data_IF_165677214658
#
_entry.id   IF_165677214658
#
_cell.length_a   1.000
_cell.length_b   1.000
_cell.length_c   1.000
_cell.angle_alpha   90.00
_cell.angle_beta   90.00
_cell.angle_gamma   90.00
#
_symmetry.space_group_name_H-M   'P 1'
#
loop_
_entity.id
_entity.type
_entity.pdbx_description
1 polymer ?
#
# COMPACT_ATOMS: atom_id res chain seq x y z
N UNK A 1 -13.70 15.51 -7.27
CA UNK A 1 -13.75 15.87 -8.90
C UNK A 1 -14.77 14.94 -8.93
N UNK A 2 -14.14 13.31 -8.87
CA UNK A 2 -15.07 12.22 -9.42
C UNK A 2 -15.48 11.31 -8.03
N UNK A 3 -16.56 10.92 -7.91
CA UNK A 3 -16.90 9.55 -7.02
C UNK A 3 -16.50 8.40 -7.43
N UNK A 4 -15.68 7.29 -6.72
CA UNK A 4 -15.75 6.56 -7.13
C UNK A 4 -16.69 5.49 -6.30
N UNK A 5 -17.10 4.58 -7.53
CA UNK A 5 -19.03 3.56 -7.22
C UNK A 5 -17.98 2.27 -7.15
N UNK A 6 -17.01 1.38 -7.46
CA UNK A 6 -16.97 0.11 -7.87
C UNK A 6 -15.16 0.14 -8.59
N UNK A 7 -14.37 -0.59 -7.79
CA UNK A 7 -13.10 -0.67 -8.48
C UNK A 7 -12.92 -2.38 -8.18
N UNK A 8 -12.04 -3.23 -9.19
CA UNK A 8 -11.49 -4.24 -9.08
C UNK A 8 -10.06 -3.96 -9.41
N UNK A 9 -9.01 -4.99 -9.00
CA UNK A 9 -7.97 -5.29 -9.22
C UNK A 9 -7.34 -6.41 -9.21
N UNK A 10 -7.20 -7.49 -10.75
CA UNK A 10 -7.08 -8.16 -10.54
C UNK A 10 -4.95 -8.39 -11.09
N UNK A 11 -4.42 -8.96 -10.15
CA UNK A 11 -3.18 -9.35 -10.28
C UNK A 11 -2.38 -10.66 -10.44
N UNK A 12 -1.69 -11.00 -11.34
CA UNK A 12 -1.46 -12.17 -11.41
C UNK A 12 0.40 -12.00 -12.38
N UNK A 13 0.64 -13.56 -11.95
CA UNK A 13 1.92 -13.54 -12.72
C UNK A 13 2.72 -15.05 -12.28
N UNK A 14 3.83 -15.32 -12.43
CA UNK A 14 4.49 -16.18 -12.63
C UNK A 14 5.80 -16.98 -11.81
N UNK A 15 5.66 -15.81 -11.35
CA UNK A 15 6.86 -16.11 -10.15
C UNK A 15 6.24 -17.31 -9.05
N UNK A 16 7.15 -17.82 -8.14
CA UNK A 16 6.75 -18.18 -6.71
C UNK A 16 5.97 -17.67 -5.67
N UNK A 17 5.92 -16.40 -5.76
CA UNK A 17 4.72 -15.48 -4.82
C UNK A 17 3.41 -15.85 -5.51
N UNK A 18 3.44 -15.52 -6.60
CA UNK A 18 2.45 -15.94 -7.08
C UNK A 18 1.68 -17.25 -6.86
N UNK A 19 2.37 -18.08 -7.34
CA UNK A 19 2.52 -19.67 -7.43
C UNK A 19 1.67 -19.76 -5.19
N UNK A 20 2.26 -19.17 -4.47
CA UNK A 20 2.23 -19.30 -3.37
C UNK A 20 0.81 -18.95 -2.91
N UNK A 21 0.40 -18.05 -3.77
CA UNK A 21 -0.80 -16.80 -3.51
C UNK A 21 -2.05 -18.16 -3.97
N UNK A 22 -1.59 -18.76 -4.86
CA UNK A 22 -2.85 -20.32 -4.92
C UNK A 22 -3.90 -20.95 -3.33
N UNK A 23 -3.09 -20.51 -2.88
CA UNK A 23 -3.53 -21.43 -1.70
C UNK A 23 -4.45 -20.29 -0.93
N UNK A 24 -5.51 -20.47 -0.94
CA UNK A 24 -6.56 -20.08 -0.30
C UNK A 24 -6.45 -19.17 1.19
N UNK A 25 -5.97 -20.26 1.89
CA UNK A 25 -5.98 -20.20 2.99
C UNK A 25 -4.74 -18.74 3.87
N UNK A 26 -3.68 -18.29 2.99
CA UNK A 26 -2.85 -17.56 2.90
C UNK A 26 -3.14 -16.02 2.07
N UNK A 27 -4.27 -15.85 1.76
CA UNK A 27 -5.33 -14.98 1.16
C UNK A 27 -5.81 -14.12 1.96
N UNK A 28 -6.16 -14.10 2.98
CA UNK A 28 -6.68 -13.54 4.13
C UNK A 28 -6.49 -12.11 3.90
N UNK A 29 -4.85 -12.14 4.86
CA UNK A 29 -3.98 -11.35 5.42
C UNK A 29 -3.43 -10.32 4.02
N UNK A 30 -3.41 -10.45 2.91
CA UNK A 30 -2.85 -10.05 1.64
C UNK A 30 -4.08 -9.40 1.17
N UNK A 31 -5.41 -9.59 1.43
CA UNK A 31 -6.58 -9.40 0.87
C UNK A 31 -6.67 -8.20 1.95
N UNK A 32 -6.93 -8.33 2.95
CA UNK A 32 -7.01 -7.10 3.58
C UNK A 32 -6.06 -6.00 3.80
N UNK A 33 -4.99 -6.45 3.54
CA UNK A 33 -3.82 -5.36 3.05
C UNK A 33 -4.17 -4.43 2.16
N UNK A 34 -4.46 -5.08 0.93
CA UNK A 34 -4.18 -4.60 0.13
C UNK A 34 -6.31 -3.57 -0.60
N UNK A 35 -6.92 -4.24 -0.25
CA UNK A 35 -7.96 -3.54 0.39
C UNK A 35 -8.26 -2.17 0.81
N UNK A 36 -7.33 -2.58 2.11
CA UNK A 36 -7.37 -1.45 3.22
C UNK A 36 -6.27 -0.21 2.49
N UNK A 37 -5.45 -0.58 2.15
CA UNK A 37 -4.43 0.52 1.00
C UNK A 37 -5.40 1.27 0.11
N UNK A 38 -6.32 0.92 -1.01
CA UNK A 38 -7.20 1.64 -1.66
C UNK A 38 -8.27 2.40 -0.88
N UNK A 39 -8.87 1.25 0.15
CA UNK A 39 -9.75 2.48 0.97
C UNK A 39 -9.56 3.30 1.69
N UNK A 40 -7.93 3.15 2.27
CA UNK A 40 -7.64 4.31 3.10
C UNK A 40 -7.15 5.40 2.05
N UNK A 41 -7.12 5.53 0.97
CA UNK A 41 -7.13 7.05 -0.22
C UNK A 41 -8.16 7.91 -0.14
N UNK A 42 -9.71 7.02 0.57
CA UNK A 42 -10.99 7.36 -0.29
C UNK A 42 -11.66 8.64 1.02
N UNK A 43 -12.21 9.46 1.69
CA UNK A 43 -12.85 10.02 2.24
C UNK A 43 -14.20 9.45 2.89
N UNK A 44 -14.75 8.51 2.12
CA UNK A 44 -15.68 7.85 2.25
C UNK A 44 -16.13 6.29 2.01
N UNK A 45 -16.71 5.56 2.31
CA UNK A 45 -17.02 3.80 2.92
C UNK A 45 -17.58 3.89 1.03
N UNK A 46 -17.13 2.80 0.17
CA UNK A 46 -17.36 2.12 -1.26
C UNK A 46 -18.16 1.08 -0.70
N UNK A 47 -18.61 0.62 0.36
CA UNK A 47 -18.72 -0.60 0.79
C UNK A 47 -18.22 -1.87 0.22
N UNK A 48 -18.29 -3.17 1.06
CA UNK A 48 -16.86 -4.45 0.79
C UNK A 48 -17.23 -4.55 -0.51
N UNK A 49 -18.51 -4.80 -1.56
CA UNK A 49 -18.95 -5.57 -2.17
C UNK A 49 -18.71 -4.86 -3.22
N UNK A 50 -18.13 -3.44 -3.33
CA UNK A 50 -17.92 -3.12 -4.33
C UNK A 50 -16.25 -2.95 -4.75
N UNK A 51 -15.34 -3.52 -4.13
CA UNK A 51 -13.99 -3.81 -4.02
C UNK A 51 -13.81 -4.80 -3.94
N UNK A 52 -13.25 -5.20 -5.17
CA UNK A 52 -12.62 -6.46 -5.65
C UNK A 52 -11.34 -6.41 -5.66
N UNK A 53 -10.03 -6.39 -4.56
CA UNK A 53 -8.83 -6.45 -4.85
C UNK A 53 -7.99 -7.79 -4.53
N UNK A 54 -7.25 -8.25 -5.09
CA UNK A 54 -6.65 -9.82 -4.41
C UNK A 54 -5.44 -10.23 -5.69
N UNK A 55 -4.79 -11.46 -4.84
CA UNK A 55 -3.93 -11.73 -6.04
C UNK A 55 -4.82 -12.96 -7.31
N UNK A 56 -5.08 -12.76 -8.24
CA UNK A 56 -6.28 -13.67 -9.37
C UNK A 56 -5.63 -15.12 -9.96
N UNK A 57 -4.39 -15.07 -10.36
CA UNK A 57 -3.76 -16.06 -10.78
C UNK A 57 -2.63 -16.52 -11.14
N UNK A 58 -1.95 -17.50 -11.42
CA UNK A 58 -0.58 -18.18 -11.86
C UNK A 58 -0.13 -18.27 -13.23
N UNK A 59 0.15 -17.76 -14.14
CA UNK A 59 0.43 -17.87 -14.69
C UNK A 59 2.07 -18.08 -15.77
N UNK A 60 2.53 -19.63 -15.61
CA UNK A 60 3.64 -19.85 -16.25
C UNK A 60 4.91 -19.28 -16.54
N UNK A 61 4.38 -19.16 -17.71
CA UNK A 61 5.16 -18.26 -18.48
C UNK A 61 5.45 -16.91 -18.35
N UNK A 62 4.46 -16.40 -17.73
CA UNK A 62 4.92 -14.78 -16.95
C UNK A 62 6.44 -14.82 -16.27
N UNK A 63 6.70 -16.23 -15.79
CA UNK A 63 7.74 -15.70 -14.93
C UNK A 63 8.02 -14.44 -13.94
N UNK A 64 8.69 -13.85 -13.53
CA UNK A 64 8.88 -12.24 -12.48
C UNK A 64 7.99 -11.60 -13.43
N UNK A 65 6.85 -11.57 -14.73
CA UNK A 65 6.53 -10.29 -14.90
C UNK A 65 5.15 -10.33 -14.11
N UNK A 66 4.64 -9.62 -13.96
CA UNK A 66 3.38 -9.31 -12.93
C UNK A 66 2.68 -8.14 -13.64
N UNK A 67 1.62 -8.74 -13.71
CA UNK A 67 0.52 -8.09 -14.68
C UNK A 67 -1.11 -7.65 -13.55
N UNK A 68 -1.02 -6.02 -13.84
CA UNK A 68 -2.20 -5.67 -12.71
C UNK A 68 -3.35 -5.14 -13.99
N UNK A 69 -4.54 -5.98 -14.05
CA UNK A 69 -6.05 -5.22 -14.80
C UNK A 69 -6.78 -4.32 -13.04
N UNK A 70 -6.35 -3.17 -13.52
CA UNK A 70 -7.10 -2.53 -13.03
C UNK A 70 -8.64 -1.27 -13.56
N UNK A 71 -9.47 -1.68 -12.68
CA UNK A 71 -10.90 -0.89 -13.13
C UNK A 71 -11.10 -0.16 -12.16
N UNK A 72 -11.68 1.16 -12.61
CA UNK A 72 -12.12 2.18 -11.48
C UNK A 72 -13.68 3.02 -12.83
N UNK A 73 -14.64 2.61 -11.87
CA UNK A 73 -15.69 3.23 -12.17
C UNK A 73 -16.67 4.39 -11.53
N UNK A 74 -16.96 5.51 -11.87
CA UNK A 74 -17.38 6.46 -11.12
C UNK A 74 -18.06 7.55 -11.53
N UNK A 75 -18.73 8.22 -10.81
CA UNK A 75 -19.08 9.74 -11.64
C UNK A 75 -18.41 10.82 -11.43
N UNK A 76 -18.59 11.68 -12.18
CA UNK A 76 -18.02 13.29 -12.50
C UNK A 76 -19.05 14.33 -12.41
N UNK A 77 -18.70 15.36 -12.62
CA UNK A 77 -20.32 16.48 -12.24
C UNK A 77 -21.29 16.28 -13.34
N UNK A 78 -22.37 16.49 -12.80
CA UNK A 78 -23.56 16.08 -13.30
C UNK A 78 -24.05 15.02 -13.48
N UNK A 79 -23.59 13.73 -12.66
CA UNK A 79 -23.67 12.63 -12.14
C UNK A 79 -23.52 11.69 -13.75
N UNK A 80 -22.49 12.41 -14.24
CA UNK A 80 -22.28 11.30 -15.99
C UNK A 80 -21.20 10.24 -15.19
N UNK A 81 -21.27 9.04 -15.97
CA UNK A 81 -20.78 7.81 -15.30
C UNK A 81 -19.22 8.17 -16.02
N UNK A 82 -18.30 7.48 -15.57
CA UNK A 82 -16.81 7.30 -15.91
C UNK A 82 -16.54 6.17 -15.51
N UNK A 83 -15.53 5.54 -16.68
CA UNK A 83 -14.66 4.01 -16.30
C UNK A 83 -13.26 4.45 -16.72
N UNK A 84 -12.64 3.57 -15.64
CA UNK A 84 -11.11 3.84 -16.41
C UNK A 84 -10.80 2.33 -16.41
N UNK A 85 -9.73 1.79 -17.32
CA UNK A 85 -9.71 1.03 -17.52
C UNK A 85 -7.83 0.38 -17.65
N UNK A 86 -6.93 0.22 -16.77
CA UNK A 86 -5.70 0.58 -16.78
C UNK A 86 -4.98 -0.90 -16.44
N UNK A 87 -3.92 -1.17 -17.83
CA UNK A 87 -3.58 -2.65 -17.89
C UNK A 87 -2.21 -1.75 -17.10
N UNK A 88 -1.18 -2.85 -16.25
CA UNK A 88 0.13 -2.21 -16.12
C UNK A 88 0.59 -3.48 -15.61
N UNK A 89 2.09 -3.37 -16.34
CA UNK A 89 2.78 -4.99 -16.48
C UNK A 89 4.18 -4.53 -16.22
N UNK A 90 5.00 -5.13 -15.08
CA UNK A 90 5.84 -4.60 -14.40
C UNK A 90 6.48 -6.45 -14.02
N UNK A 91 8.14 -5.99 -13.78
CA UNK A 91 9.04 -7.04 -13.46
C UNK A 91 9.13 -7.05 -11.92
N UNK A 92 8.12 -7.90 -11.17
CA UNK A 92 7.75 -7.89 -9.45
C UNK A 92 9.37 -7.75 -9.04
N UNK A 93 10.10 -8.58 -8.85
CA UNK A 93 11.32 -8.63 -8.20
C UNK A 93 12.24 -7.44 -8.48
N UNK A 94 12.48 -6.80 -9.34
CA UNK A 94 13.48 -5.56 -9.39
C UNK A 94 12.78 -4.08 -8.84
N UNK A 95 11.54 -4.19 -9.13
CA UNK A 95 10.58 -3.39 -8.75
C UNK A 95 10.20 -3.10 -7.24
N UNK A 96 10.53 -4.43 -6.31
CA UNK A 96 10.80 -4.59 -5.26
C UNK A 96 11.81 -4.47 -4.58
N UNK A 97 13.25 -5.17 -5.45
CA UNK A 97 14.63 -4.51 -4.51
C UNK A 97 15.04 -3.20 -4.03
N UNK A 98 14.27 -2.36 -5.05
CA UNK A 98 15.00 -1.16 -4.67
C UNK A 98 14.34 -0.42 -3.12
N UNK A 99 13.07 -0.83 -3.16
CA UNK A 99 12.43 -0.36 -1.95
C UNK A 99 12.97 -0.88 -0.73
N UNK A 100 13.95 -2.56 -1.10
CA UNK A 100 14.05 -3.01 0.24
C UNK A 100 15.58 -2.69 0.31
N UNK A 101 16.10 -2.24 -0.60
CA UNK A 101 17.82 -1.98 -0.30
C UNK A 101 17.95 0.04 0.30
N UNK A 102 16.31 0.58 0.34
CA UNK A 102 15.82 1.93 1.02
C UNK A 102 15.68 1.66 2.20
N UNK A 103 15.19 0.61 2.56
CA UNK A 103 14.49 0.06 3.85
C UNK A 103 15.84 -0.19 4.62
N UNK A 104 16.56 -1.27 3.99
CA UNK A 104 17.55 -1.29 4.66
C UNK A 104 19.15 -0.56 5.12
N UNK A 105 19.41 0.39 4.40
CA UNK A 105 19.91 1.74 4.52
C UNK A 105 19.15 2.32 5.51
N UNK A 106 17.76 2.96 5.78
CA UNK A 106 16.93 3.86 6.69
C UNK A 106 17.60 2.89 8.53
N UNK A 107 17.59 1.27 8.19
CA UNK A 107 17.90 0.38 9.34
C UNK A 107 19.09 0.70 9.59
N UNK A 108 20.35 0.65 9.24
CA UNK A 108 21.83 1.55 9.10
C UNK A 108 21.95 2.49 9.87
N UNK A 109 20.76 3.61 8.98
CA UNK A 109 21.03 4.87 10.02
C UNK A 109 20.52 4.99 11.31
N UNK A 110 19.24 4.67 11.29
CA UNK A 110 18.62 4.28 13.35
C UNK A 110 19.57 3.62 13.62
N UNK A 111 20.49 2.41 13.73
CA UNK A 111 21.47 1.75 14.39
C UNK A 111 22.75 2.54 14.35
N UNK A 112 23.30 3.27 14.09
CA UNK A 112 24.01 4.12 13.86
C UNK A 112 23.39 5.69 14.77
N UNK A 113 21.95 5.69 14.78
CA UNK A 113 22.00 6.67 15.59
C UNK A 113 21.38 6.25 16.90
N UNK A 114 21.73 5.14 17.59
CA UNK A 114 21.52 4.18 18.55
C UNK A 114 19.39 4.12 18.71
N UNK A 115 18.99 4.69 17.72
CA UNK A 115 17.29 4.50 17.39
C UNK A 115 16.80 3.06 17.27
N UNK A 116 15.65 2.95 18.19
CA UNK A 116 15.61 1.56 18.29
C UNK A 116 13.76 1.03 17.86
N UNK A 117 13.18 0.07 17.72
CA UNK A 117 11.99 0.03 17.12
C UNK A 117 11.39 0.46 15.71
N UNK A 118 9.82 0.27 15.56
CA UNK A 118 9.45 0.44 14.19
C UNK A 118 10.17 1.34 13.69
N UNK A 119 10.65 2.26 12.66
CA UNK A 119 10.16 3.43 12.50
C UNK A 119 9.62 3.89 11.46
N UNK A 120 8.76 4.63 11.94
CA UNK A 120 7.53 5.18 12.01
C UNK A 120 7.57 5.34 10.09
N UNK A 121 8.60 6.79 9.98
CA UNK A 121 8.60 7.29 8.71
C UNK A 121 8.94 6.33 7.55
N UNK A 122 10.10 5.91 7.72
CA UNK A 122 10.44 4.90 6.73
C UNK A 122 9.72 3.93 6.40
N UNK A 123 9.02 3.22 7.42
CA UNK A 123 7.86 2.69 7.47
C UNK A 123 6.89 2.66 6.80
N UNK A 124 6.20 4.14 6.71
CA UNK A 124 4.78 4.25 5.89
C UNK A 124 5.42 4.92 4.76
N UNK A 125 6.32 4.48 4.19
CA UNK A 125 7.21 5.15 2.70
C UNK A 125 7.49 3.53 2.29
N UNK A 126 7.54 2.46 2.63
CA UNK A 126 8.42 1.68 1.90
C UNK A 126 7.15 0.08 2.21
N UNK A 127 6.12 0.26 3.27
CA UNK A 127 5.63 -0.76 3.61
C UNK A 127 3.95 -0.88 3.05
N UNK A 128 3.17 -1.73 2.32
CA UNK A 128 1.85 -1.41 2.18
C UNK A 128 1.48 -1.51 3.91
N UNK A 129 1.49 -1.98 4.86
CA UNK A 129 0.68 -2.03 6.24
C UNK A 129 1.79 -1.67 7.18
N UNK A 130 2.14 -0.40 7.57
CA UNK A 130 2.62 0.13 8.33
C UNK A 130 2.06 0.35 9.69
N UNK A 131 2.98 0.29 10.65
CA UNK A 131 1.94 0.60 12.11
C UNK A 131 1.19 2.11 11.71
N UNK A 132 1.76 2.70 11.60
CA UNK A 132 0.83 3.81 10.99
C UNK A 132 0.98 4.33 9.79
N UNK A 133 -0.25 4.40 9.25
CA UNK A 133 -0.66 4.91 7.81
C UNK A 133 -0.88 5.94 7.90
N UNK A 134 0.42 7.26 6.62
CA UNK A 134 0.17 8.39 6.81
C UNK A 134 0.12 8.29 5.31
N UNK A 135 -0.84 9.02 4.72
CA UNK A 135 -0.90 9.97 2.90
C UNK A 135 0.89 9.25 2.13
N UNK A 136 0.63 9.49 0.66
CA UNK A 136 2.07 9.05 0.30
C UNK A 136 2.91 10.17 0.36
N UNK A 137 2.19 11.74 0.63
CA UNK A 137 2.85 13.07 0.31
C UNK A 137 3.88 13.21 1.73
N UNK A 138 2.94 12.79 2.89
CA UNK A 138 3.70 12.92 4.58
C UNK A 138 4.62 11.74 4.77
N UNK A 139 4.37 10.68 4.17
CA UNK A 139 5.49 9.39 4.14
C UNK A 139 6.75 9.90 3.66
N UNK A 140 6.57 10.37 2.71
CA UNK A 140 7.33 10.86 1.48
C UNK A 140 8.52 11.78 2.64
N UNK A 141 8.02 12.97 3.19
CA UNK A 141 8.34 14.03 3.83
C UNK A 141 9.24 13.23 5.21
N UNK A 142 8.27 12.21 6.05
CA UNK A 142 8.84 11.99 7.13
C UNK A 142 10.22 10.84 6.66
N UNK A 143 10.42 9.99 5.38
CA UNK A 143 11.35 9.76 5.34
C UNK A 143 12.72 10.28 4.69
N UNK A 144 12.24 11.18 4.06
CA UNK A 144 13.28 12.59 3.78
C UNK A 144 13.98 13.05 5.17
N UNK A 145 12.77 13.62 6.10
CA UNK A 145 13.07 14.27 6.89
C UNK A 145 13.67 13.26 8.51
N UNK A 146 13.51 11.29 8.11
CA UNK A 146 14.40 10.83 8.73
C UNK A 146 16.04 10.55 8.38
N UNK A 147 16.40 10.74 6.93
CA UNK A 147 17.26 10.54 6.11
C UNK A 147 18.33 11.51 6.32
N UNK A 148 18.28 12.78 6.41
CA UNK A 148 18.61 14.38 6.73
C UNK A 148 19.03 14.13 7.67
N UNK A 149 18.57 13.45 8.67
CA UNK A 149 19.10 13.44 10.44
C UNK A 149 18.02 14.69 11.12
N UNK A 150 17.40 15.59 10.38
CA UNK A 150 17.29 17.21 10.83
C UNK A 150 15.72 16.77 11.90
N UNK A 151 15.69 17.38 12.89
CA UNK A 151 14.06 17.38 13.38
C UNK A 151 12.63 16.54 13.27
N UNK A 152 13.27 14.84 13.10
CA UNK A 152 12.43 14.13 12.78
C UNK A 152 12.49 13.74 14.33
N UNK A 153 11.58 13.29 15.39
CA UNK A 153 11.14 13.20 16.95
C UNK A 153 11.50 11.85 17.05
N UNK A 154 12.34 10.95 17.59
CA UNK A 154 12.76 9.45 17.68
C UNK A 154 11.82 8.75 17.46
N UNK A 155 12.08 8.20 15.99
CA UNK A 155 12.02 6.93 15.21
C UNK A 155 10.73 7.64 14.18
N UNK A 156 11.14 8.66 13.64
CA UNK A 156 10.32 9.67 12.48
C UNK A 156 9.09 10.28 12.83
N UNK A 157 8.57 10.02 14.23
CA UNK A 157 7.64 10.74 14.44
C UNK A 157 6.95 12.28 13.58
N UNK A 158 5.79 11.90 13.20
CA UNK A 158 5.32 13.63 13.39
C UNK A 158 5.43 14.21 14.79
N UNK A 159 6.08 15.21 15.02
CA UNK A 159 5.40 15.93 16.32
C UNK A 159 4.30 16.13 16.41
N UNK A 160 3.26 15.84 17.64
CA UNK A 160 2.60 16.03 17.94
C UNK A 160 1.28 16.97 17.25
N UNK A 161 0.99 17.04 16.38
CA UNK A 161 0.08 18.05 15.46
C UNK A 161 -0.60 17.76 14.26
N UNK A 162 -0.52 16.33 13.79
CA UNK A 162 -0.81 16.05 12.90
C UNK A 162 -2.13 14.86 13.46
N UNK A 163 -3.65 15.40 13.15
CA UNK A 163 -5.01 14.57 13.60
C UNK A 163 -5.13 12.81 12.83
N UNK A 164 -4.22 12.14 13.92
CA UNK A 164 -4.41 10.80 13.77
C UNK A 164 -6.27 9.99 13.44
N UNK A 165 -6.29 10.15 12.45
CA UNK A 165 -7.81 9.16 12.52
C UNK A 165 -6.73 7.81 13.02
N UNK A 166 -7.74 7.62 14.12
CA UNK A 166 -7.70 6.12 15.01
C UNK A 166 -7.95 5.21 13.73
N UNK A 167 -6.99 4.16 13.32
CA UNK A 167 -7.63 2.97 12.80
C UNK A 167 -9.02 2.69 13.67
N UNK A 168 -9.99 2.26 13.12
CA UNK A 168 -11.09 1.79 13.29
C UNK A 168 -11.07 0.53 14.47
N UNK A 169 -11.71 0.91 15.44
CA UNK A 169 -11.43 -0.68 15.98
C UNK A 169 -12.58 -1.66 15.78
N UNK A 170 -11.56 -2.94 15.96
CA UNK A 170 -12.56 -4.47 15.59
C UNK A 170 -13.86 -4.08 16.19
N UNK A 171 -14.95 -3.83 15.56
CA UNK A 171 -15.91 -4.23 16.47
C UNK A 171 -15.98 -5.51 16.46
N UNK A 172 -16.21 -6.11 18.00
CA UNK A 172 -16.53 -7.16 18.31
C UNK A 172 -18.14 -7.44 18.22
N UNK A 173 -19.12 -8.32 17.13
CA UNK A 173 -20.32 -8.66 17.14
C UNK A 173 -20.75 -9.16 15.93
#
# INVERSE_FOLDING_TARGET
>A
GVKLERTYQLNFGGNTDFLNMLERDRLMSKKISKTRSVTSQLDYDIGKDNVHIGPSDYVPWLNDRKWAYIRLEGRSFGDVPLNVELKLEVVDSPNSAGIVIDAVRCCKLAMDRGIGGALEGPSSYFMKSPPVQYSDTEARRLVEEFIDGGKASENGRAGRTARSKPAAAASRR
#
